data_IF_422977679019
#
_entry.id   IF_422977679019
#
_cell.length_a   1.000
_cell.length_b   1.000
_cell.length_c   1.000
_cell.angle_alpha   90.00
_cell.angle_beta   90.00
_cell.angle_gamma   90.00
#
_symmetry.space_group_name_H-M   'P 1'
#
loop_
_entity.id
_entity.type
_entity.pdbx_description
1 polymer ?
#
# COMPACT_ATOMS: atom_id res chain seq x y z
N UNK A 1 -12.25 16.49 37.14
CA UNK A 1 -12.23 14.75 37.45
C UNK A 1 -12.96 14.07 36.33
N UNK A 2 -11.91 13.36 35.90
CA UNK A 2 -12.15 12.09 35.47
C UNK A 2 -12.98 12.07 34.07
N UNK A 3 -12.24 12.10 33.09
CA UNK A 3 -12.86 12.16 31.61
C UNK A 3 -12.62 10.29 31.77
N UNK A 4 -12.95 9.04 32.01
CA UNK A 4 -13.01 7.88 31.78
C UNK A 4 -14.02 7.63 30.14
N UNK A 5 -13.67 7.50 29.00
CA UNK A 5 -14.50 7.18 28.05
C UNK A 5 -13.88 6.44 27.61
N UNK A 6 -13.30 5.40 27.43
CA UNK A 6 -14.04 3.97 26.79
C UNK A 6 -13.29 3.56 25.60
N UNK A 7 -12.48 2.14 25.71
CA UNK A 7 -12.48 1.28 24.55
C UNK A 7 -13.36 1.23 23.68
N UNK A 8 -13.60 1.50 22.59
CA UNK A 8 -14.09 0.91 21.07
C UNK A 8 -13.77 1.41 19.94
N UNK A 9 -13.02 -0.18 19.64
CA UNK A 9 -13.82 -0.66 18.53
C UNK A 9 -14.11 -0.42 17.20
N UNK A 10 -13.12 -0.73 16.26
CA UNK A 10 -13.67 -0.87 15.15
C UNK A 10 -13.17 -2.81 14.72
N UNK A 11 -14.36 -2.72 15.05
CA UNK A 11 -14.98 -4.27 14.73
C UNK A 11 -15.84 -3.61 13.72
N UNK A 12 -15.35 -3.17 12.78
CA UNK A 12 -16.26 -2.83 11.34
C UNK A 12 -16.78 -4.19 11.18
N UNK A 13 -18.04 -4.42 11.39
CA UNK A 13 -19.01 -5.58 10.85
C UNK A 13 -18.46 -5.84 9.05
N UNK A 14 -17.94 -7.04 9.45
CA UNK A 14 -17.97 -8.09 7.97
C UNK A 14 -19.15 -7.96 6.69
N UNK A 15 -18.70 -7.00 6.18
CA UNK A 15 -18.38 -7.33 4.75
C UNK A 15 -17.08 -8.64 4.47
N UNK A 16 -16.99 -9.02 3.09
CA UNK A 16 -16.05 -9.75 2.79
C UNK A 16 -14.92 -8.43 2.33
N UNK A 17 -14.57 -7.91 3.32
CA UNK A 17 -13.72 -7.18 2.77
C UNK A 17 -12.20 -8.20 2.36
N UNK A 18 -12.03 -7.75 1.30
CA UNK A 18 -10.55 -8.35 0.81
C UNK A 18 -9.73 -7.92 2.38
N UNK A 19 -8.76 -9.40 2.82
CA UNK A 19 -8.36 -9.21 3.84
C UNK A 19 -7.20 -8.26 3.54
N UNK A 20 -6.50 -7.17 4.63
CA UNK A 20 -5.50 -6.26 4.70
C UNK A 20 -4.77 -6.05 5.55
N UNK A 21 -3.86 -5.77 5.50
CA UNK A 21 -2.38 -5.78 6.97
C UNK A 21 -2.23 -4.27 6.97
N UNK A 22 -1.90 -4.15 8.15
CA UNK A 22 -1.30 -2.44 8.46
C UNK A 22 -0.19 -2.39 8.99
N UNK A 23 0.54 -1.75 8.07
CA UNK A 23 2.00 -1.43 8.46
C UNK A 23 2.42 -0.30 9.21
N UNK A 24 3.11 -0.18 9.96
CA UNK A 24 3.39 0.81 11.15
C UNK A 24 4.94 1.45 10.35
N UNK A 25 5.28 2.75 10.44
CA UNK A 25 6.43 3.52 10.48
C UNK A 25 7.40 3.91 12.00
N UNK A 26 8.38 4.40 11.97
CA UNK A 26 8.34 5.06 13.46
C UNK A 26 8.02 6.30 13.47
N UNK A 27 7.90 7.10 13.06
CA UNK A 27 6.89 8.20 12.83
C UNK A 27 5.31 8.14 13.59
N UNK A 28 4.81 6.82 12.96
CA UNK A 28 3.23 6.20 13.57
C UNK A 28 2.20 6.80 12.57
N UNK A 29 2.64 6.54 11.41
CA UNK A 29 2.10 6.48 10.02
C UNK A 29 1.62 4.98 9.76
N UNK A 30 0.39 4.69 9.53
CA UNK A 30 -0.27 4.07 9.24
C UNK A 30 -0.61 3.86 7.74
N UNK A 31 0.10 2.31 7.03
CA UNK A 31 -0.19 2.16 5.36
C UNK A 31 -1.08 1.34 5.69
N UNK A 32 -2.36 0.59 4.94
CA UNK A 32 -3.41 -0.35 5.01
C UNK A 32 -2.80 -0.79 3.29
N UNK A 33 -2.39 -2.19 3.58
CA UNK A 33 -2.44 -2.97 2.30
C UNK A 33 -3.35 -3.96 2.13
N UNK A 34 -4.24 -4.31 1.02
CA UNK A 34 -4.76 -5.23 0.40
C UNK A 34 -3.77 -6.65 0.50
N UNK A 35 -4.15 -7.77 0.85
CA UNK A 35 -3.57 -9.42 1.02
C UNK A 35 -3.82 -10.14 -0.24
N UNK A 36 -4.93 -9.76 -0.66
CA UNK A 36 -5.51 -10.32 -2.17
C UNK A 36 -5.52 -9.13 -3.60
N UNK A 37 -5.19 -9.12 -4.49
CA UNK A 37 -5.88 -9.40 -5.60
C UNK A 37 -6.58 -10.24 -6.85
N UNK A 38 -7.73 -9.50 -7.31
CA UNK A 38 -7.81 -10.45 -8.75
C UNK A 38 -7.26 -11.08 -9.77
N UNK A 39 -7.58 -12.60 -9.69
CA UNK A 39 -6.45 -12.79 -11.09
C UNK A 39 -5.53 -12.29 -12.22
N UNK A 40 -7.20 -11.29 -12.71
CA UNK A 40 -6.66 -10.42 -14.12
C UNK A 40 -6.07 -9.23 -13.58
N UNK A 41 -6.04 -8.83 -12.41
CA UNK A 41 -4.58 -7.80 -12.19
C UNK A 41 -3.85 -8.03 -11.68
N UNK A 42 -3.68 -9.46 -11.00
CA UNK A 42 -2.23 -10.03 -10.97
C UNK A 42 -1.44 -10.41 -12.20
N UNK A 43 -2.12 -10.83 -13.64
CA UNK A 43 -1.89 -11.14 -14.62
C UNK A 43 -1.38 -9.56 -15.69
N UNK A 44 -2.35 -8.93 -15.32
CA UNK A 44 -1.57 -7.47 -15.64
C UNK A 44 -0.66 -6.69 -15.16
N UNK A 45 0.42 -6.85 -13.50
CA UNK A 45 1.27 -6.36 -13.56
C UNK A 45 2.32 -7.03 -14.17
N UNK A 46 1.85 -8.75 -13.86
CA UNK A 46 3.43 -9.39 -14.24
C UNK A 46 3.85 -9.19 -16.05
N UNK A 47 2.58 -8.76 -16.74
CA UNK A 47 2.58 -8.25 -18.26
C UNK A 47 3.32 -7.13 -18.41
N UNK A 48 3.39 -6.63 -17.71
CA UNK A 48 3.63 -5.13 -17.64
C UNK A 48 5.32 -4.73 -17.36
N UNK A 49 6.18 -5.64 -17.43
CA UNK A 49 7.78 -5.25 -16.68
C UNK A 49 8.12 -5.37 -18.18
N UNK A 50 8.01 -5.61 -19.36
CA UNK A 50 8.28 -5.94 -20.60
C UNK A 50 8.66 -4.71 -21.74
N UNK A 51 8.93 -3.59 -21.36
CA UNK A 51 9.21 -2.93 -22.34
C UNK A 51 10.44 -2.35 -22.25
N UNK A 52 11.24 -2.76 -23.52
CA UNK A 52 12.56 -1.99 -23.45
C UNK A 52 13.04 -0.85 -23.99
N UNK A 53 12.44 0.19 -23.32
CA UNK A 53 12.71 1.68 -23.25
C UNK A 53 13.50 2.03 -21.73
N UNK A 54 12.83 1.62 -20.89
CA UNK A 54 13.19 2.12 -19.30
C UNK A 54 14.90 1.60 -18.74
N UNK A 55 15.13 2.45 -18.24
CA UNK A 55 16.91 2.67 -16.93
C UNK A 55 15.57 1.15 -16.18
N UNK A 56 16.82 0.47 -15.65
CA UNK A 56 16.34 -0.92 -14.47
C UNK A 56 15.33 0.26 -12.87
N UNK A 57 16.68 1.27 -13.14
CA UNK A 57 15.81 2.34 -12.27
C UNK A 57 14.35 2.95 -12.38
N UNK A 58 14.18 3.31 -13.50
CA UNK A 58 12.65 3.65 -13.71
C UNK A 58 11.70 2.44 -13.79
N UNK A 59 11.77 1.25 -14.16
CA UNK A 59 11.14 -0.10 -14.19
C UNK A 59 10.65 -0.32 -12.68
N UNK A 60 11.72 -0.23 -11.88
CA UNK A 60 11.66 -0.61 -10.46
C UNK A 60 11.00 0.77 -9.70
N UNK A 61 10.79 2.06 -9.98
CA UNK A 61 9.82 3.05 -9.56
C UNK A 61 8.67 2.97 -10.17
N UNK A 62 8.43 2.76 -11.52
CA UNK A 62 7.16 2.55 -11.96
C UNK A 62 6.32 1.08 -11.71
N UNK A 63 7.27 0.32 -10.74
CA UNK A 63 6.47 -1.06 -10.43
C UNK A 63 5.71 -0.75 -9.07
N UNK A 64 6.79 -0.09 -8.09
CA UNK A 64 6.54 0.11 -7.01
C UNK A 64 5.12 1.01 -7.00
N UNK A 65 5.38 2.26 -8.03
CA UNK A 65 3.94 2.98 -7.82
C UNK A 65 2.31 1.96 -8.33
N UNK A 66 3.19 1.11 -9.44
CA UNK A 66 1.80 0.43 -9.78
C UNK A 66 1.33 -0.77 -8.63
N UNK A 67 2.14 -1.10 -8.38
CA UNK A 67 1.85 -1.50 -6.72
C UNK A 67 0.92 -1.42 -5.66
N UNK A 68 1.49 -0.05 -5.38
CA UNK A 68 1.19 0.80 -4.36
C UNK A 68 -0.13 1.10 -4.64
N UNK A 69 -0.72 1.30 -6.29
CA UNK A 69 -1.76 1.62 -6.55
C UNK A 69 -2.89 1.09 -6.67
N UNK A 70 -2.18 -0.24 -6.23
CA UNK A 70 -3.27 -1.77 -6.84
C UNK A 70 -3.64 -1.73 -5.21
N UNK A 71 -2.41 -2.09 -4.21
CA UNK A 71 -2.46 -2.58 -2.61
C UNK A 71 -2.66 -1.72 -1.93
N UNK A 72 -2.47 -0.61 -2.25
CA UNK A 72 -2.89 0.66 -0.88
C UNK A 72 -4.55 0.91 -0.63
N UNK A 73 -5.07 1.33 0.08
CA UNK A 73 -6.37 1.12 0.74
C UNK A 73 -6.48 1.85 2.06
N UNK A 74 -5.85 2.49 2.34
CA UNK A 74 -5.38 3.54 3.33
C UNK A 74 -4.26 4.02 3.56
N UNK A 75 -4.12 5.24 3.89
CA UNK A 75 -2.32 5.44 4.49
C UNK A 75 -2.94 7.07 5.47
N UNK A 76 -2.84 6.37 6.70
CA UNK A 76 -3.14 7.64 7.88
C UNK A 76 -1.54 8.27 7.93
N UNK A 77 -0.86 9.29 7.88
CA UNK A 77 0.00 10.80 7.70
C UNK A 77 -0.43 11.36 8.73
N UNK A 78 0.37 11.45 9.74
CA UNK A 78 0.13 12.83 11.08
C UNK A 78 -0.63 13.05 11.63
N UNK A 79 -1.67 11.69 11.63
CA UNK A 79 -2.96 11.73 11.76
C UNK A 79 -4.14 11.90 11.11
N UNK A 80 -4.02 12.02 9.64
CA UNK A 80 -5.18 12.49 8.74
C UNK A 80 -4.55 11.33 8.00
N UNK A 81 -6.53 10.35 7.95
CA UNK A 81 -6.55 9.19 7.06
C UNK A 81 -6.68 9.52 5.78
N UNK A 82 -6.08 8.96 4.83
CA UNK A 82 -6.71 9.04 3.38
C UNK A 82 -7.15 8.00 2.67
N UNK A 83 -8.02 8.01 1.52
CA UNK A 83 -8.87 6.43 1.73
C UNK A 83 -8.84 6.24 -0.23
N UNK A 84 -8.73 7.84 -0.71
CA UNK A 84 -9.13 8.05 -2.27
C UNK A 84 -7.73 7.51 -2.83
N UNK A 85 -7.86 6.55 -3.69
CA UNK A 85 -7.11 6.20 -4.47
C UNK A 85 -5.97 6.81 -5.30
N UNK A 86 -6.72 8.24 -5.94
CA UNK A 86 -5.82 9.32 -6.42
C UNK A 86 -5.42 10.11 -5.52
N UNK A 87 -5.97 10.52 -4.14
CA UNK A 87 -5.22 11.33 -3.41
C UNK A 87 -4.12 10.20 -2.51
N UNK A 88 -4.32 9.02 -2.55
CA UNK A 88 -2.79 8.07 -2.06
C UNK A 88 -1.95 8.18 -2.72
N UNK A 89 -2.18 8.52 -4.24
CA UNK A 89 -1.14 8.48 -5.72
C UNK A 89 -0.33 9.63 -4.86
N UNK A 90 -1.14 10.66 -5.21
CA UNK A 90 -0.90 12.29 -5.26
C UNK A 90 0.28 12.20 -3.83
N UNK A 91 -0.27 11.55 -2.65
CA UNK A 91 0.30 11.65 -1.19
C UNK A 91 1.73 10.95 -1.61
N UNK A 92 1.64 9.95 -2.04
CA UNK A 92 3.32 9.16 -2.35
C UNK A 92 4.19 9.62 -3.03
N UNK A 93 3.52 10.46 -4.41
CA UNK A 93 4.88 11.01 -5.32
C UNK A 93 5.02 12.53 -4.73
N UNK A 94 4.19 12.64 -3.64
CA UNK A 94 4.80 14.21 -2.69
C UNK A 94 5.50 13.89 -1.97
N UNK A 95 5.59 12.51 -1.08
CA UNK A 95 6.34 12.22 -0.02
C UNK A 95 7.99 12.49 0.23
N UNK A 96 8.23 12.71 1.10
CA UNK A 96 9.86 12.74 1.07
C UNK A 96 10.46 11.64 0.98
N UNK A 97 11.89 11.58 0.43
CA UNK A 97 12.70 10.16 0.03
C UNK A 97 12.26 9.17 1.27
N UNK A 98 12.56 9.16 2.49
CA UNK A 98 12.34 8.48 3.53
C UNK A 98 11.36 7.84 3.41
N UNK A 99 9.48 8.57 3.61
CA UNK A 99 8.66 8.14 3.18
C UNK A 99 8.42 6.83 2.18
N UNK A 100 9.09 7.88 1.05
CA UNK A 100 9.28 6.79 -0.37
C UNK A 100 9.51 5.71 0.03
N UNK A 101 10.83 5.33 0.38
CA UNK A 101 11.72 4.45 0.89
C UNK A 101 11.02 3.44 2.01
N UNK A 102 10.48 3.56 2.88
CA UNK A 102 9.51 2.78 3.48
C UNK A 102 8.32 2.46 2.93
N UNK A 103 7.65 3.43 2.08
CA UNK A 103 6.12 2.59 1.43
C UNK A 103 6.56 1.78 0.54
N UNK A 104 7.70 2.38 -0.48
CA UNK A 104 8.52 0.98 -1.59
C UNK A 104 9.00 -0.03 -0.85
N UNK A 105 9.55 -0.12 0.43
CA UNK A 105 10.03 -1.79 0.73
C UNK A 105 8.71 -2.16 1.46
N UNK A 106 7.78 -1.30 2.14
CA UNK A 106 6.56 -2.16 2.51
C UNK A 106 5.71 -2.68 1.72
N UNK A 107 5.57 -2.03 -0.08
CA UNK A 107 4.74 -2.71 -0.97
C UNK A 107 5.21 -3.77 -1.49
N UNK A 108 6.93 -3.74 -1.25
CA UNK A 108 7.67 -4.39 -1.89
C UNK A 108 7.42 -6.53 -1.67
N UNK A 109 7.57 -5.91 -0.38
CA UNK A 109 7.74 -7.00 0.66
C UNK A 109 6.28 -7.82 0.73
N UNK A 110 5.49 -6.66 1.34
CA UNK A 110 4.10 -7.43 1.20
C UNK A 110 3.58 -8.08 -0.02
N UNK A 111 3.93 -7.89 -1.00
CA UNK A 111 3.51 -7.99 -2.75
C UNK A 111 4.79 -9.48 -2.63
N UNK A 112 5.65 -9.56 -2.55
CA UNK A 112 6.61 -11.31 -2.15
C UNK A 112 5.98 -11.91 -1.12
N UNK A 113 5.31 -11.28 -0.35
CA UNK A 113 4.44 -12.43 1.16
C UNK A 113 3.33 -12.79 0.47
N UNK A 114 2.34 -11.81 0.76
CA UNK A 114 0.72 -12.19 -0.25
C UNK A 114 0.71 -12.92 -1.65
N UNK A 115 1.34 -12.27 -2.78
CA UNK A 115 1.40 -12.01 -3.59
C UNK A 115 2.64 -12.95 -4.66
N UNK A 116 2.80 -14.10 -4.00
CA UNK A 116 4.38 -14.67 -4.21
C UNK A 116 4.48 -15.09 -6.32
N UNK A 117 3.25 -14.89 -6.76
CA UNK A 117 2.65 -15.49 -8.11
C UNK A 117 3.22 -13.99 -8.91
N UNK A 118 3.50 -13.01 -7.83
CA UNK A 118 4.32 -12.19 -9.40
C UNK A 118 5.60 -12.16 -9.21
N UNK A 119 6.02 -13.02 -8.97
CA UNK A 119 7.71 -13.33 -9.32
C UNK A 119 8.55 -12.14 -8.76
N UNK A 120 8.51 -11.40 -7.63
CA UNK A 120 8.86 -10.07 -7.20
C UNK A 120 10.08 -10.06 -6.40
#
# INVERSE_FOLDING_TARGET
>A
MGRRQRRRGSETASVPHAASTDYHDDEGNVLTLRDELSPGTVERLRGRESSAAASRDDIQVRRIELLFERLAVRWEIAGLPLEGQAELLGRYRMADPELRRWVGQTVTEHARDQLPELGL
#
